data_IF_163759333606
#
_entry.id   IF_163759333606
#
_cell.length_a   1.000
_cell.length_b   1.000
_cell.length_c   1.000
_cell.angle_alpha   90.00
_cell.angle_beta   90.00
_cell.angle_gamma   90.00
#
_symmetry.space_group_name_H-M   'P 1'
#
loop_
_entity.id
_entity.type
_entity.pdbx_description
1 polymer ?
#
# COMPACT_ATOMS: atom_id res chain seq x y z
N UNK A 1 4.96 -14.29 -17.32
CA UNK A 1 3.30 -13.60 -16.17
C UNK A 1 2.32 -14.41 -15.52
N UNK A 2 2.23 -15.15 -16.55
CA UNK A 2 0.95 -16.13 -15.91
C UNK A 2 1.21 -17.40 -15.35
N UNK A 3 2.85 -17.85 -15.97
CA UNK A 3 3.26 -18.96 -15.26
C UNK A 3 3.69 -18.62 -13.65
N UNK A 4 4.10 -17.60 -13.39
CA UNK A 4 3.96 -17.32 -11.73
C UNK A 4 2.61 -17.08 -11.25
N UNK A 5 1.84 -16.83 -11.74
CA UNK A 5 0.45 -16.85 -11.13
C UNK A 5 -0.45 -18.05 -10.96
N UNK A 6 0.10 -18.59 -12.07
CA UNK A 6 -0.54 -20.11 -11.87
C UNK A 6 -0.11 -20.48 -11.11
N UNK A 7 0.87 -20.85 -11.07
CA UNK A 7 2.24 -21.60 -9.98
C UNK A 7 1.85 -21.43 -8.43
N UNK A 8 1.67 -19.64 -7.99
CA UNK A 8 1.01 -18.94 -6.97
C UNK A 8 -0.22 -19.94 -6.63
N UNK A 9 -1.54 -19.91 -7.85
CA UNK A 9 -2.44 -20.38 -7.72
C UNK A 9 -2.27 -21.97 -6.88
N UNK A 10 -2.06 -22.74 -8.01
CA UNK A 10 -1.91 -23.95 -7.56
C UNK A 10 -1.14 -24.42 -5.87
N UNK A 11 0.04 -23.13 -5.79
CA UNK A 11 0.19 -23.60 -4.20
C UNK A 11 -0.77 -22.83 -3.33
N UNK A 12 -1.51 -21.84 -3.41
CA UNK A 12 -2.97 -21.35 -2.50
C UNK A 12 -3.55 -22.62 -2.59
N UNK A 13 -4.06 -23.07 -3.35
CA UNK A 13 -5.30 -24.20 -3.79
C UNK A 13 -4.45 -25.45 -2.69
N UNK A 14 -3.38 -26.26 -2.62
CA UNK A 14 -2.89 -26.73 -1.99
C UNK A 14 -2.30 -26.59 -0.29
N UNK A 15 -2.65 -25.23 0.24
CA UNK A 15 -2.76 -25.07 1.41
C UNK A 15 -3.69 -25.58 2.33
N UNK A 16 -3.22 -26.28 3.24
CA UNK A 16 -3.93 -26.70 4.50
C UNK A 16 -4.74 -25.96 5.21
N UNK A 17 -5.71 -26.21 5.89
CA UNK A 17 -6.57 -25.08 6.73
C UNK A 17 -5.77 -24.41 7.69
N UNK A 18 -5.54 -23.08 7.12
CA UNK A 18 -4.70 -22.02 8.20
C UNK A 18 -5.32 -21.14 9.01
N UNK A 19 -6.58 -21.94 9.93
CA UNK A 19 -6.96 -20.79 11.01
C UNK A 19 -6.05 -21.06 12.50
N UNK A 20 -5.59 -22.37 12.14
CA UNK A 20 -4.66 -22.24 13.49
C UNK A 20 -3.58 -21.08 13.46
N UNK A 21 -2.83 -20.95 12.15
CA UNK A 21 -1.98 -20.09 12.12
C UNK A 21 -1.97 -18.54 12.80
N UNK A 22 -1.46 -18.01 13.92
CA UNK A 22 -1.52 -16.86 14.28
C UNK A 22 0.47 -15.81 14.01
N UNK A 23 -0.30 -14.80 13.09
CA UNK A 23 0.74 -13.94 12.68
C UNK A 23 0.86 -13.01 13.64
N UNK A 24 1.88 -12.24 13.65
CA UNK A 24 2.47 -10.96 14.07
C UNK A 24 2.95 -10.17 12.89
N UNK A 25 2.38 -8.82 12.45
CA UNK A 25 3.58 -8.27 11.59
C UNK A 25 3.60 -6.89 12.58
N UNK A 26 4.78 -6.55 12.47
CA UNK A 26 5.28 -4.70 12.74
C UNK A 26 6.23 -3.89 12.01
N UNK A 27 6.59 -3.28 12.08
CA UNK A 27 5.31 -2.05 12.96
C UNK A 27 5.28 -1.18 11.96
N UNK A 28 4.87 -1.10 11.01
CA UNK A 28 4.61 -0.21 10.48
C UNK A 28 3.25 -0.13 9.42
N UNK A 29 2.64 1.03 9.21
CA UNK A 29 1.83 1.83 8.75
C UNK A 29 1.98 3.22 8.49
N UNK A 30 2.16 2.95 6.44
CA UNK A 30 2.42 3.94 6.07
C UNK A 30 1.04 4.25 4.85
N UNK A 31 1.23 6.19 4.19
CA UNK A 31 0.50 6.13 3.30
C UNK A 31 1.36 5.89 1.90
N UNK A 32 1.10 4.99 0.71
CA UNK A 32 1.69 5.42 -0.61
C UNK A 32 0.85 6.55 -1.65
N UNK A 33 1.63 7.53 -1.30
CA UNK A 33 1.13 8.59 -2.20
C UNK A 33 0.99 8.06 -3.87
N UNK A 34 0.22 8.12 -4.55
CA UNK A 34 0.15 7.58 -6.21
C UNK A 34 -0.07 9.05 -6.80
N UNK A 35 0.88 9.54 -7.87
CA UNK A 35 0.48 10.88 -8.88
C UNK A 35 0.39 10.05 -10.15
N UNK A 36 -0.75 10.17 -10.34
CA UNK A 36 -0.88 9.69 -11.89
C UNK A 36 -0.54 10.97 -12.91
N UNK A 37 0.08 10.37 -13.65
CA UNK A 37 1.18 11.33 -14.63
C UNK A 37 0.23 11.45 -16.05
N UNK A 38 -0.04 11.46 -16.96
CA UNK A 38 -0.37 11.52 -18.48
C UNK A 38 0.83 11.90 -19.47
N UNK A 39 1.53 11.93 -18.96
CA UNK A 39 3.17 11.92 -19.90
C UNK A 39 3.85 12.22 -19.24
N UNK A 40 4.93 11.46 -19.34
CA UNK A 40 6.36 11.70 -18.72
C UNK A 40 7.19 12.64 -18.76
N UNK A 41 7.48 13.02 -20.56
CA UNK A 41 8.07 13.94 -20.90
C UNK A 41 7.32 15.66 -20.78
N UNK A 42 5.91 15.48 -20.66
CA UNK A 42 5.36 16.60 -20.24
C UNK A 42 5.64 17.09 -19.20
N UNK A 43 5.35 15.77 -17.77
CA UNK A 43 5.75 16.27 -16.82
C UNK A 43 6.81 16.99 -16.12
N UNK A 44 7.68 16.13 -16.82
CA UNK A 44 9.75 16.33 -16.66
C UNK A 44 9.77 17.75 -17.12
N UNK A 45 9.30 17.88 -17.83
CA UNK A 45 9.28 19.40 -18.69
C UNK A 45 8.92 20.47 -17.56
N UNK A 46 7.66 20.53 -17.25
CA UNK A 46 6.78 21.28 -16.15
C UNK A 46 7.75 20.89 -14.93
N UNK A 47 7.76 19.87 -14.07
CA UNK A 47 8.68 20.06 -12.93
C UNK A 47 9.88 20.85 -13.22
N UNK A 48 10.51 21.20 -14.54
CA UNK A 48 12.22 21.70 -15.04
C UNK A 48 12.01 23.29 -14.80
N UNK A 49 10.36 23.60 -15.43
CA UNK A 49 10.19 25.30 -15.25
C UNK A 49 9.89 25.56 -13.98
N UNK A 50 9.24 24.69 -12.91
CA UNK A 50 8.72 25.03 -11.95
C UNK A 50 10.52 24.96 -10.78
N UNK A 51 11.50 24.03 -10.98
CA UNK A 51 12.62 24.65 -10.65
C UNK A 51 13.12 25.68 -11.32
N UNK A 52 13.44 25.86 -12.59
CA UNK A 52 13.92 27.04 -12.71
C UNK A 52 13.60 28.49 -12.59
N UNK A 53 12.14 28.68 -12.32
CA UNK A 53 11.80 29.93 -11.75
C UNK A 53 12.00 29.75 -10.12
N UNK A 54 12.89 28.65 -9.67
CA UNK A 54 13.02 28.91 -7.85
C UNK A 54 11.98 28.27 -7.08
N UNK A 55 10.80 27.38 -7.66
CA UNK A 55 10.26 26.62 -7.19
C UNK A 55 8.59 27.07 -7.87
N UNK A 56 8.07 26.58 -6.43
CA UNK A 56 6.35 26.44 -6.70
C UNK A 56 5.20 25.20 -6.71
N UNK A 57 3.90 25.62 -7.18
CA UNK A 57 3.32 24.17 -6.60
C UNK A 57 3.18 23.75 -8.66
N UNK A 58 3.52 22.22 -8.79
CA UNK A 58 2.81 21.72 -9.42
C UNK A 58 1.32 20.82 -9.36
N UNK A 59 0.26 22.16 -10.24
CA UNK A 59 -1.23 22.17 -10.12
C UNK A 59 -1.48 20.85 -11.18
N UNK A 60 -2.78 20.45 -10.89
CA UNK A 60 -3.21 19.52 -11.62
C UNK A 60 -3.09 17.87 -11.98
N UNK A 61 -2.16 17.07 -10.70
CA UNK A 61 -1.51 16.15 -11.11
C UNK A 61 -3.09 15.01 -9.71
N UNK A 62 -3.29 14.27 -10.80
CA UNK A 62 -4.73 13.07 -9.56
C UNK A 62 -3.26 12.87 -8.43
N UNK A 63 -3.63 12.81 -7.38
CA UNK A 63 -3.65 11.91 -6.20
C UNK A 63 -4.03 11.16 -5.87
N UNK A 64 -3.88 10.00 -5.73
CA UNK A 64 -4.59 8.65 -4.92
C UNK A 64 -3.36 8.38 -3.44
N UNK A 65 -4.73 8.28 -2.68
CA UNK A 65 -3.99 7.52 -1.10
C UNK A 65 -4.29 6.23 -1.31
N UNK A 66 -3.22 5.59 -1.14
CA UNK A 66 -3.45 4.10 -0.35
C UNK A 66 -3.01 3.95 0.81
N UNK A 67 -3.11 2.46 1.03
CA UNK A 67 -2.50 1.81 2.47
C UNK A 67 -0.53 1.32 2.13
N UNK A 68 -0.06 1.73 3.04
CA UNK A 68 1.62 0.88 2.87
C UNK A 68 2.27 0.46 3.90
N UNK A 69 3.22 0.04 3.74
CA UNK A 69 4.06 -0.09 5.01
C UNK A 69 3.98 -1.54 4.95
N UNK A 70 5.00 -2.66 4.60
CA UNK A 70 5.70 -3.69 4.72
C UNK A 70 4.68 -4.63 5.53
N UNK A 71 4.49 -4.33 6.78
CA UNK A 71 3.77 -4.93 8.04
C UNK A 71 2.21 -4.84 7.52
N UNK A 72 2.32 -3.80 7.30
CA UNK A 72 0.42 -3.46 6.79
C UNK A 72 0.09 -4.43 5.82
N UNK A 73 0.83 -4.49 4.56
CA UNK A 73 0.41 -5.15 3.13
C UNK A 73 0.08 -6.47 3.45
N UNK A 74 1.77 -7.32 4.24
CA UNK A 74 1.57 -8.62 4.63
C UNK A 74 0.75 -8.75 5.66
N UNK A 75 -0.04 -8.21 6.50
CA UNK A 75 -1.25 -8.33 7.42
C UNK A 75 -2.18 -8.83 6.81
N UNK A 76 -2.59 -7.20 5.82
CA UNK A 76 -3.74 -7.25 5.32
C UNK A 76 -3.96 -8.55 3.98
N UNK A 77 -2.34 -8.89 3.50
CA UNK A 77 -2.64 -9.73 2.70
C UNK A 77 -2.94 -11.47 2.99
N UNK A 78 -2.57 -11.69 4.44
CA UNK A 78 -2.02 -12.69 5.31
C UNK A 78 -3.97 -12.57 6.01
N UNK A 79 -4.33 -12.05 6.60
CA UNK A 79 -5.37 -11.67 6.44
C UNK A 79 -7.01 -12.48 5.67
N UNK A 80 -6.61 -11.32 4.55
CA UNK A 80 -7.69 -11.88 3.29
C UNK A 80 -7.59 -13.24 2.76
N UNK A 81 -6.30 -14.25 3.36
CA UNK A 81 -6.26 -15.81 3.09
C UNK A 81 -7.01 -16.71 4.33
N UNK A 82 -7.65 -15.40 5.33
CA UNK A 82 -8.26 -15.70 6.47
C UNK A 82 -7.25 -16.65 7.48
N UNK A 83 -5.39 -15.87 7.88
CA UNK A 83 -4.97 -16.36 8.51
C UNK A 83 -5.25 -15.03 9.75
N UNK A 84 -5.08 -15.49 10.91
CA UNK A 84 -5.47 -14.76 11.96
C UNK A 84 -4.30 -13.75 12.41
N UNK A 85 -3.90 -12.77 11.75
CA UNK A 85 -3.25 -11.35 11.78
C UNK A 85 -3.39 -10.70 12.63
N UNK A 86 -2.30 -10.29 13.04
CA UNK A 86 -2.22 -9.01 14.01
C UNK A 86 -1.18 -8.00 13.29
N UNK A 87 -1.64 -6.73 13.20
CA UNK A 87 -0.20 -5.82 13.01
C UNK A 87 -0.55 -4.77 14.45
N UNK A 88 0.79 -5.05 14.87
CA UNK A 88 0.96 -4.10 15.83
C UNK A 88 1.75 -2.94 15.62
N UNK A 89 1.85 -1.21 15.73
CA UNK A 89 2.28 -0.60 15.70
C UNK A 89 1.73 0.84 16.51
N UNK A 90 2.44 2.18 15.73
CA UNK A 90 2.67 3.20 16.99
C UNK A 90 2.22 4.44 15.49
N UNK A 91 1.17 4.96 15.63
CA UNK A 91 0.70 6.62 15.35
C UNK A 91 0.62 7.29 15.90
N UNK A 92 -0.10 8.32 15.19
CA UNK A 92 -0.93 9.58 15.72
C UNK A 92 -2.11 9.37 15.32
N UNK A 93 -2.93 9.95 16.32
CA UNK A 93 -4.55 10.03 16.39
C UNK A 93 -5.21 9.80 14.86
N UNK A 94 -4.52 11.13 13.67
CA UNK A 94 -4.61 11.09 12.32
C UNK A 94 -4.54 9.16 11.88
N UNK A 95 -2.96 9.23 12.09
CA UNK A 95 -2.75 8.02 11.60
C UNK A 95 -3.66 6.37 11.75
N UNK A 96 -4.05 6.81 13.19
CA UNK A 96 -4.49 6.04 13.40
C UNK A 96 -6.19 5.84 12.80
N UNK A 97 -6.73 7.20 12.38
CA UNK A 97 -8.12 7.47 11.78
C UNK A 97 -7.78 6.99 10.13
N UNK A 98 -6.31 7.22 9.52
CA UNK A 98 -6.38 6.93 8.13
C UNK A 98 -6.14 5.09 8.35
N UNK A 99 -5.70 4.73 8.89
CA UNK A 99 -5.33 3.24 8.94
C UNK A 99 -6.74 2.20 8.91
N UNK A 100 -7.74 3.17 10.02
CA UNK A 100 -9.12 2.42 10.47
C UNK A 100 -9.60 2.54 9.15
N UNK A 101 -9.27 3.59 8.06
CA UNK A 101 -10.12 3.92 7.26
C UNK A 101 -9.35 3.06 5.89
N UNK A 102 -8.23 2.84 5.62
CA UNK A 102 -8.10 2.32 4.60
C UNK A 102 -7.76 0.53 5.20
N UNK A 103 -7.53 -0.19 6.33
CA UNK A 103 -7.62 -0.87 6.72
C UNK A 103 -9.03 -2.11 6.54
N UNK A 104 -10.27 -0.87 6.83
CA UNK A 104 -11.25 -1.70 6.96
C UNK A 104 -11.24 -2.10 8.71
N UNK A 105 -10.60 -1.62 9.30
CA UNK A 105 -10.65 -2.23 10.88
C UNK A 105 -11.59 -1.24 12.20
N UNK A 106 -12.03 -1.64 13.04
CA UNK A 106 -13.17 -0.42 13.72
C UNK A 106 -11.85 0.21 14.38
#
# INVERSE_FOLDING_TARGET
MNDIRDSLLEKLQNISDLKDFRITCLPDFTLDCLVTLDSWEETISKIKEVRDRGGGLLREYPLTLTQGGNATNTASALSSLGVKTHLIGRTSELGLKLAQHFLSIP
#
